data_IF_201982120260
#
_entry.id   IF_201982120260
#
_cell.length_a   1.000
_cell.length_b   1.000
_cell.length_c   1.000
_cell.angle_alpha   90.00
_cell.angle_beta   90.00
_cell.angle_gamma   90.00
#
_symmetry.space_group_name_H-M   'P 1'
#
loop_
_entity.id
_entity.type
_entity.pdbx_description
1 polymer ?
#
# COMPACT_ATOMS: atom_id res chain seq x y z
N UNK A 1 -16.87 -48.51 3.09
CA UNK A 1 -17.54 -47.41 3.75
C UNK A 1 -17.17 -47.11 4.70
N UNK A 2 -17.06 -45.13 4.51
CA UNK A 2 -16.49 -44.07 5.76
C UNK A 2 -15.35 -44.31 5.99
N UNK A 3 -13.95 -43.27 6.36
CA UNK A 3 -14.14 -42.05 6.19
C UNK A 3 -13.55 -41.47 5.63
N UNK A 4 -13.81 -39.99 5.62
CA UNK A 4 -12.84 -38.97 5.35
C UNK A 4 -11.72 -38.47 6.15
N UNK A 5 -10.78 -37.89 4.65
CA UNK A 5 -9.52 -36.89 5.27
C UNK A 5 -9.72 -35.87 6.23
N UNK A 6 -8.24 -36.23 6.64
CA UNK A 6 -7.77 -34.47 7.01
C UNK A 6 -6.14 -34.21 6.50
N UNK A 7 -5.31 -33.22 5.64
CA UNK A 7 -3.83 -33.11 5.73
C UNK A 7 -3.47 -31.95 6.49
N UNK A 8 -2.29 -32.14 6.98
CA UNK A 8 -1.60 -30.71 7.15
C UNK A 8 -2.21 -29.62 7.47
N UNK A 9 -1.79 -28.42 8.78
CA UNK A 9 -1.65 -27.25 8.35
C UNK A 9 -0.46 -27.27 9.91
N UNK A 10 0.61 -27.48 10.18
CA UNK A 10 1.96 -27.46 11.10
C UNK A 10 3.24 -27.42 10.68
N UNK A 11 4.21 -26.26 10.53
CA UNK A 11 5.09 -25.67 10.19
C UNK A 11 5.57 -24.63 9.63
N UNK A 12 5.21 -23.38 10.34
CA UNK A 12 5.83 -22.02 10.25
C UNK A 12 5.69 -21.30 11.23
N UNK A 13 5.88 -21.84 12.55
CA UNK A 13 6.12 -20.42 13.33
C UNK A 13 6.88 -21.67 14.31
N UNK A 14 8.11 -21.30 13.96
CA UNK A 14 9.64 -21.64 14.84
C UNK A 14 9.76 -20.33 16.28
N UNK A 15 10.60 -20.30 17.25
CA UNK A 15 10.69 -19.53 18.29
C UNK A 15 11.54 -18.03 17.38
N UNK A 16 10.92 -16.91 17.28
CA UNK A 16 11.66 -16.06 16.83
C UNK A 16 12.65 -15.32 17.94
N UNK A 17 13.89 -15.98 17.63
CA UNK A 17 15.54 -15.25 17.96
C UNK A 17 15.39 -14.49 16.60
N UNK A 18 15.26 -13.15 17.00
CA UNK A 18 16.00 -12.39 15.75
C UNK A 18 17.39 -11.87 15.84
N UNK A 19 18.36 -12.97 15.68
CA UNK A 19 19.71 -12.56 15.31
C UNK A 19 19.74 -11.56 14.81
N UNK A 20 20.94 -10.91 15.23
CA UNK A 20 21.67 -9.78 14.42
C UNK A 20 22.26 -10.09 13.11
N UNK A 21 22.06 -9.32 12.31
CA UNK A 21 22.23 -9.17 10.97
C UNK A 21 23.72 -7.79 11.36
N UNK A 22 24.60 -8.15 10.09
CA UNK A 22 26.28 -7.73 10.43
C UNK A 22 25.80 -6.43 9.00
N UNK A 23 25.87 -5.26 9.55
CA UNK A 23 27.02 -4.53 8.18
C UNK A 23 26.57 -3.23 7.13
N UNK A 24 26.64 -1.97 8.17
CA UNK A 24 26.62 -0.65 7.65
C UNK A 24 27.52 -0.65 6.60
N UNK A 25 27.28 -0.36 5.49
CA UNK A 25 28.06 1.09 4.41
C UNK A 25 27.06 1.29 3.13
N UNK A 26 26.77 2.08 2.60
CA UNK A 26 27.00 3.57 2.45
C UNK A 26 25.65 4.38 2.27
N UNK A 27 26.48 5.32 3.15
CA UNK A 27 25.48 7.05 2.80
C UNK A 27 25.85 7.98 2.54
N UNK A 28 25.56 8.40 1.12
CA UNK A 28 25.55 10.21 0.76
C UNK A 28 24.30 10.83 1.15
N UNK A 29 24.49 11.58 1.32
CA UNK A 29 23.78 12.92 1.97
C UNK A 29 24.13 13.73 0.73
N UNK A 30 22.94 14.34 0.08
CA UNK A 30 22.53 16.00 -0.61
C UNK A 30 21.60 16.05 -0.61
N UNK A 31 20.99 16.44 -0.59
CA UNK A 31 20.80 18.08 0.06
C UNK A 31 19.77 18.85 -0.84
N UNK A 32 18.97 19.60 -0.37
CA UNK A 32 17.90 20.54 -1.16
C UNK A 32 18.03 21.55 -2.51
N UNK A 33 17.74 21.75 -3.00
CA UNK A 33 17.14 22.73 -3.74
C UNK A 33 15.68 22.99 -4.63
N UNK A 34 14.79 23.81 -4.77
CA UNK A 34 14.01 25.06 -5.26
C UNK A 34 14.04 25.61 -6.32
N UNK A 35 13.56 25.94 -7.31
CA UNK A 35 13.33 26.22 -8.04
C UNK A 35 13.94 25.88 -9.62
N UNK A 36 13.37 25.92 -10.87
CA UNK A 36 12.14 26.99 -11.60
C UNK A 36 12.54 26.56 -13.00
N UNK A 37 11.48 27.38 -13.80
CA UNK A 37 11.46 27.21 -15.31
C UNK A 37 11.19 25.84 -16.27
N UNK A 38 9.95 26.36 -16.75
CA UNK A 38 9.52 25.32 -18.40
C UNK A 38 8.87 26.53 -19.22
N UNK A 39 9.76 26.97 -19.97
CA UNK A 39 9.24 27.61 -20.83
C UNK A 39 8.55 27.45 -21.69
N UNK A 40 7.43 28.18 -21.96
CA UNK A 40 6.27 27.76 -22.67
C UNK A 40 6.65 28.34 -24.41
N UNK A 41 6.55 27.52 -24.86
CA UNK A 41 6.53 28.02 -26.78
C UNK A 41 5.14 27.76 -27.26
N UNK A 42 4.78 28.89 -27.66
CA UNK A 42 3.50 28.80 -28.20
C UNK A 42 3.40 28.69 -29.89
N UNK A 43 3.26 28.15 -30.62
CA UNK A 43 3.39 27.70 -31.96
C UNK A 43 1.70 27.61 -32.49
N UNK A 44 1.26 28.60 -32.90
CA UNK A 44 0.01 28.95 -33.41
C UNK A 44 -0.17 28.26 -35.04
N UNK A 45 -1.41 27.82 -35.29
CA UNK A 45 -1.25 27.48 -36.75
C UNK A 45 -1.82 26.42 -37.25
N UNK A 46 -3.53 26.31 -37.21
CA UNK A 46 -4.05 25.51 -38.52
C UNK A 46 -5.49 25.14 -38.26
N UNK A 47 -6.41 26.23 -37.98
CA UNK A 47 -8.02 25.51 -38.56
C UNK A 47 -8.25 24.81 -38.98
N UNK A 48 -8.23 23.08 -39.01
CA UNK A 48 -9.09 22.22 -39.82
C UNK A 48 -10.66 22.20 -38.78
N UNK A 49 -11.43 22.32 -39.60
CA UNK A 49 -13.13 22.13 -40.07
C UNK A 49 -13.45 20.71 -39.47
N UNK A 50 -13.41 19.98 -38.47
CA UNK A 50 -14.16 18.37 -38.63
C UNK A 50 -15.81 18.91 -38.17
N UNK A 51 -16.73 18.08 -39.04
CA UNK A 51 -17.73 18.20 -38.86
C UNK A 51 -18.22 17.40 -37.41
N UNK A 52 -19.57 18.71 -36.98
CA UNK A 52 -20.09 18.49 -35.83
C UNK A 52 -20.62 17.11 -36.04
N UNK A 53 -20.82 16.30 -35.44
CA UNK A 53 -21.48 14.55 -35.25
C UNK A 53 -21.07 14.37 -33.93
N UNK A 54 -22.22 13.90 -32.87
CA UNK A 54 -22.29 13.55 -31.65
C UNK A 54 -21.62 13.94 -30.67
N UNK A 55 -22.32 15.52 -30.27
CA UNK A 55 -22.66 16.13 -29.11
C UNK A 55 -23.99 15.60 -28.32
N UNK A 56 -23.54 14.20 -27.79
CA UNK A 56 -24.69 13.96 -26.68
C UNK A 56 -23.84 13.16 -25.67
N UNK A 57 -22.61 12.38 -26.21
CA UNK A 57 -22.31 11.46 -24.53
C UNK A 57 -21.37 11.77 -23.54
N UNK A 58 -20.89 13.40 -23.57
CA UNK A 58 -20.22 13.66 -22.75
C UNK A 58 -20.53 13.98 -21.54
N UNK A 59 -21.61 14.65 -21.27
CA UNK A 59 -22.24 13.97 -19.58
C UNK A 59 -21.92 13.57 -18.69
N UNK A 60 -20.20 14.26 -17.60
CA UNK A 60 -20.68 13.41 -16.80
C UNK A 60 -18.91 12.86 -17.09
N UNK A 61 -18.41 13.35 -17.94
CA UNK A 61 -16.49 12.95 -18.04
C UNK A 61 -15.71 14.28 -18.17
N UNK A 62 -14.59 14.17 -17.17
CA UNK A 62 -14.10 15.55 -16.58
C UNK A 62 -13.23 16.02 -17.91
N UNK A 63 -12.90 17.06 -18.54
CA UNK A 63 -11.73 17.59 -19.38
C UNK A 63 -10.77 16.06 -18.70
N UNK A 64 -9.99 16.18 -20.36
CA UNK A 64 -9.02 14.88 -20.53
C UNK A 64 -7.46 15.79 -19.45
N UNK A 65 -6.96 14.46 -18.95
CA UNK A 65 -5.58 14.81 -18.27
C UNK A 65 -4.68 14.93 -19.28
N UNK A 66 -3.33 15.22 -19.24
CA UNK A 66 -2.10 14.88 -20.17
C UNK A 66 -2.06 14.16 -20.95
N UNK A 67 -2.15 13.03 -20.31
CA UNK A 67 -2.64 11.51 -21.12
C UNK A 67 -3.76 10.72 -22.08
N UNK A 68 -4.82 11.80 -21.97
CA UNK A 68 -6.14 11.80 -22.72
C UNK A 68 -6.52 10.82 -21.46
N UNK A 69 -6.70 10.35 -20.41
CA UNK A 69 -7.41 9.92 -19.48
C UNK A 69 -8.74 11.19 -18.86
N UNK A 70 -10.24 10.49 -19.36
CA UNK A 70 -11.01 11.29 -18.58
C UNK A 70 -11.80 10.78 -16.89
N UNK A 71 -11.69 11.79 -16.21
CA UNK A 71 -12.38 11.19 -14.76
C UNK A 71 -13.64 11.25 -14.76
N UNK A 72 -14.13 10.09 -14.60
CA UNK A 72 -16.03 10.10 -14.41
C UNK A 72 -16.53 10.29 -13.56
N UNK A 73 -17.49 10.84 -13.36
CA UNK A 73 -18.09 11.15 -12.06
C UNK A 73 -18.85 10.05 -11.33
N UNK A 74 -19.41 9.86 -10.65
CA UNK A 74 -20.03 8.51 -10.12
C UNK A 74 -21.82 9.15 -10.07
N UNK A 75 -22.00 10.47 -10.16
CA UNK A 75 -23.24 10.81 -10.21
C UNK A 75 -23.69 10.89 -11.44
N UNK A 76 -23.08 10.71 -12.76
CA UNK A 76 -23.54 10.68 -14.17
C UNK A 76 -23.60 8.81 -14.11
N UNK A 77 -23.48 8.32 -13.62
CA UNK A 77 -23.65 6.83 -13.73
C UNK A 77 -24.98 6.46 -12.84
N UNK A 78 -26.03 5.45 -13.24
CA UNK A 78 -27.06 5.14 -12.38
C UNK A 78 -26.42 4.97 -10.65
N UNK A 79 -27.36 4.66 -9.71
CA UNK A 79 -27.19 4.34 -8.54
C UNK A 79 -26.24 2.81 -8.12
N UNK A 80 -25.29 3.19 -7.98
CA UNK A 80 -24.84 1.51 -7.82
C UNK A 80 -25.63 0.47 -6.90
N UNK A 81 -26.05 -0.84 -6.55
CA UNK A 81 -25.90 -1.77 -6.18
C UNK A 81 -25.40 -1.49 -4.34
N UNK A 82 -26.00 -1.73 -3.81
CA UNK A 82 -25.90 -1.53 -2.22
C UNK A 82 -24.54 -2.09 -1.96
N UNK A 83 -24.23 -3.30 -2.43
CA UNK A 83 -23.03 -3.96 -1.63
C UNK A 83 -21.73 -3.21 -2.83
N UNK A 84 -21.50 -2.78 -3.80
CA UNK A 84 -20.86 -1.78 -4.56
C UNK A 84 -20.45 -0.32 -4.02
N UNK A 85 -21.63 -0.06 -3.68
CA UNK A 85 -21.75 1.52 -2.91
C UNK A 85 -20.89 1.51 -1.47
N UNK A 86 -20.49 0.45 -0.99
CA UNK A 86 -19.75 -0.01 0.65
C UNK A 86 -18.21 0.37 -0.09
N UNK A 87 -17.92 -0.61 -1.60
CA UNK A 87 -17.43 -1.22 -1.62
C UNK A 87 -16.47 0.28 -2.15
N UNK A 88 -16.95 0.93 -3.18
CA UNK A 88 -16.72 2.64 -3.25
C UNK A 88 -16.46 3.66 -2.29
N UNK A 89 -17.01 3.25 -1.35
CA UNK A 89 -16.82 4.04 0.23
C UNK A 89 -15.23 3.62 0.62
N UNK A 90 -15.37 2.09 1.08
CA UNK A 90 -14.16 2.07 1.52
C UNK A 90 -13.25 1.75 0.64
N UNK A 91 -13.14 1.74 -0.60
CA UNK A 91 -11.84 1.46 -1.46
C UNK A 91 -11.19 3.12 -2.21
N UNK A 92 -12.04 4.46 -1.54
CA UNK A 92 -11.49 5.32 -2.18
C UNK A 92 -11.27 5.55 -3.81
N UNK A 93 -12.25 4.96 -4.72
CA UNK A 93 -12.15 5.07 -6.30
C UNK A 93 -12.44 5.86 -6.76
N UNK A 94 -11.14 6.41 -7.98
CA UNK A 94 -11.27 7.59 -8.70
C UNK A 94 -11.33 6.70 -10.14
N UNK A 95 -12.24 6.90 -10.63
CA UNK A 95 -12.98 6.38 -12.19
C UNK A 95 -12.36 6.81 -13.67
N UNK A 96 -11.36 6.56 -13.91
CA UNK A 96 -10.66 6.91 -15.57
C UNK A 96 -10.91 5.95 -16.32
N UNK A 97 -11.43 6.93 -17.91
CA UNK A 97 -11.76 6.65 -18.91
C UNK A 97 -10.78 7.14 -19.96
N UNK A 98 -10.54 6.10 -21.12
CA UNK A 98 -9.79 6.31 -22.11
C UNK A 98 -8.23 6.74 -22.10
N UNK A 99 -7.77 6.99 -23.08
CA UNK A 99 -6.14 7.88 -23.11
C UNK A 99 -4.93 6.93 -22.74
N UNK A 100 -4.07 6.83 -22.50
CA UNK A 100 -2.58 5.73 -22.22
C UNK A 100 -3.06 5.26 -20.63
N UNK A 101 -2.92 3.97 -21.48
CA UNK A 101 -3.36 3.07 -20.19
C UNK A 101 -2.10 3.56 -18.42
N UNK A 102 -2.68 3.46 -17.49
CA UNK A 102 -2.32 3.93 -15.94
C UNK A 102 -0.57 3.44 -15.77
N UNK A 103 -0.69 1.83 -16.13
CA UNK A 103 0.49 1.15 -15.72
C UNK A 103 1.50 1.64 -16.71
N UNK A 104 1.17 2.14 -17.91
CA UNK A 104 2.45 2.76 -18.91
C UNK A 104 2.88 4.04 -19.00
N UNK A 105 1.78 4.85 -18.19
CA UNK A 105 2.21 6.00 -17.80
C UNK A 105 2.93 6.47 -16.39
N UNK A 106 2.85 5.24 -15.58
CA UNK A 106 3.48 5.31 -14.13
C UNK A 106 4.01 3.92 -14.23
N UNK A 107 4.49 3.30 -14.55
CA UNK A 107 5.35 1.77 -14.30
C UNK A 107 5.73 1.20 -12.62
N UNK A 108 4.51 1.79 -11.65
CA UNK A 108 5.25 1.43 -10.64
C UNK A 108 5.48 0.20 -10.10
N UNK A 109 4.63 -0.87 -10.79
CA UNK A 109 4.57 -2.18 -10.73
C UNK A 109 3.56 -2.87 -12.29
N UNK A 110 4.26 -2.93 -13.33
CA UNK A 110 3.85 -3.56 -14.55
C UNK A 110 2.93 -4.92 -14.02
N UNK A 111 1.47 -4.70 -13.95
CA UNK A 111 0.79 -5.82 -13.76
C UNK A 111 0.74 -7.17 -15.51
N UNK A 112 1.28 -6.26 -16.51
CA UNK A 112 0.99 -6.52 -18.18
C UNK A 112 2.06 -7.71 -18.42
N UNK A 113 1.49 -8.85 -18.86
CA UNK A 113 2.30 -9.54 -19.67
C UNK A 113 2.59 -9.17 -21.04
N UNK A 114 3.80 -8.90 -21.06
CA UNK A 114 4.09 -8.77 -22.85
C UNK A 114 3.26 -8.71 -23.58
N UNK A 115 2.44 -8.18 -24.44
CA UNK A 115 1.56 -8.59 -25.92
C UNK A 115 -0.03 -8.50 -25.21
N UNK A 116 -0.35 -8.66 -24.20
CA UNK A 116 -1.72 -8.56 -23.90
C UNK A 116 -2.65 -7.04 -23.71
N UNK A 117 -3.18 -6.76 -24.33
CA UNK A 117 -4.07 -5.78 -24.50
C UNK A 117 -5.47 -5.78 -23.38
N UNK A 118 -5.55 -4.48 -22.81
CA UNK A 118 -6.07 -4.53 -22.09
C UNK A 118 -7.42 -3.39 -21.76
N UNK A 119 -8.83 -3.68 -21.46
CA UNK A 119 -9.67 -2.54 -21.68
C UNK A 119 -9.81 -2.00 -20.20
N UNK A 120 -9.66 -2.68 -19.49
CA UNK A 120 -9.11 -2.24 -18.50
C UNK A 120 -7.90 -2.13 -17.23
N UNK A 121 -7.73 -1.96 -15.99
CA UNK A 121 -6.87 -1.71 -15.14
C UNK A 121 -7.26 -1.17 -14.12
N UNK A 122 -7.63 -1.83 -12.79
CA UNK A 122 -7.31 -1.27 -10.92
C UNK A 122 -5.77 -1.29 -10.28
N UNK A 123 -5.21 -0.06 -10.30
CA UNK A 123 -4.69 0.69 -9.56
C UNK A 123 -4.90 0.40 -7.80
N UNK A 124 -4.21 -0.06 -6.66
CA UNK A 124 -4.11 0.48 -5.85
C UNK A 124 -3.31 1.09 -5.10
N UNK A 125 -3.19 2.29 -4.37
CA UNK A 125 -2.63 2.94 -3.45
C UNK A 125 -2.54 2.54 -2.03
N UNK A 126 -1.96 1.99 -1.32
CA UNK A 126 -1.60 1.22 -0.23
C UNK A 126 -0.74 2.69 1.19
N UNK A 127 -1.40 3.04 1.99
CA UNK A 127 -0.78 3.66 2.95
C UNK A 127 -0.67 3.51 4.33
N UNK A 128 -0.23 3.90 5.04
CA UNK A 128 -0.22 3.31 6.74
C UNK A 128 0.89 4.93 7.42
N UNK A 129 -0.58 4.45 8.69
CA UNK A 129 0.03 5.89 9.57
C UNK A 129 0.43 5.23 11.05
N UNK A 130 0.81 6.00 11.76
CA UNK A 130 1.33 5.44 13.09
C UNK A 130 1.93 6.54 13.83
N UNK A 131 1.35 6.27 14.92
CA UNK A 131 2.51 7.02 16.26
C UNK A 131 2.21 5.95 17.51
N UNK A 132 3.37 5.71 18.20
CA UNK A 132 3.71 4.94 18.96
C UNK A 132 4.27 5.98 20.51
N UNK A 133 4.30 4.96 21.45
CA UNK A 133 4.80 5.37 22.77
C UNK A 133 5.97 4.93 22.79
N UNK A 134 6.90 5.22 23.19
CA UNK A 134 8.35 4.27 23.64
C UNK A 134 8.83 4.48 25.16
N UNK A 135 9.35 3.18 25.56
CA UNK A 135 9.77 3.10 27.00
C UNK A 135 11.52 2.48 26.68
N UNK A 136 12.52 3.51 27.18
CA UNK A 136 13.74 2.64 26.90
C UNK A 136 14.00 2.27 27.79
N UNK A 137 14.75 0.89 28.05
CA UNK A 137 14.73 0.27 28.77
C UNK A 137 17.15 -0.24 28.48
N UNK A 138 17.78 -0.53 29.77
CA UNK A 138 18.60 -1.37 29.59
C UNK A 138 18.28 -2.64 28.83
N UNK A 139 18.52 -3.83 28.36
CA UNK A 139 18.76 -4.87 27.71
C UNK A 139 20.44 -5.78 28.67
N UNK A 140 19.85 -6.55 29.61
CA UNK A 140 20.94 -7.57 30.37
C UNK A 140 21.66 -6.82 31.63
N UNK A 141 22.61 -7.31 31.57
CA UNK A 141 23.65 -6.95 32.62
C UNK A 141 23.40 -5.30 33.03
N UNK A 142 24.02 -5.10 34.36
CA UNK A 142 24.34 -4.01 34.46
C UNK A 142 25.90 -2.97 33.68
N UNK A 143 26.61 -4.06 33.14
CA UNK A 143 27.66 -4.15 32.90
C UNK A 143 27.81 -4.21 30.60
N UNK A 144 26.08 -4.96 30.62
CA UNK A 144 25.99 -5.02 29.06
C UNK A 144 25.69 -2.97 28.77
N UNK A 145 26.17 -2.81 27.39
CA UNK A 145 25.57 -1.67 26.99
C UNK A 145 24.38 -1.61 25.77
N UNK A 146 23.48 -2.68 26.22
CA UNK A 146 22.33 -2.80 25.14
C UNK A 146 21.22 -1.96 25.61
N UNK A 147 20.86 -1.37 25.20
CA UNK A 147 19.24 -0.57 24.75
C UNK A 147 18.36 -1.50 24.51
N UNK A 148 17.07 -1.34 25.08
CA UNK A 148 15.79 -2.05 24.33
C UNK A 148 14.63 -0.57 24.48
N UNK A 149 13.71 -1.14 23.50
CA UNK A 149 12.43 0.35 23.51
C UNK A 149 11.29 -1.04 23.33
N UNK A 150 10.97 -0.82 24.47
CA UNK A 150 9.05 -0.92 24.34
C UNK A 150 8.31 -0.15 23.91
N UNK A 151 7.52 -0.61 22.47
CA UNK A 151 6.71 -0.01 22.23
C UNK A 151 5.73 -0.33 22.60
N UNK A 152 4.92 0.87 22.53
CA UNK A 152 2.85 0.96 22.42
C UNK A 152 2.56 1.77 21.11
N UNK A 153 1.43 0.92 20.21
CA UNK A 153 1.25 1.75 19.43
C UNK A 153 -0.74 2.41 19.66
N UNK A 154 -0.58 3.67 20.12
CA UNK A 154 -1.25 4.77 20.37
C UNK A 154 -2.49 4.62 19.23
N UNK A 155 -1.50 4.76 17.88
CA UNK A 155 -1.99 5.23 16.76
C UNK A 155 -1.49 3.98 15.17
N UNK A 156 -2.35 3.42 14.94
CA UNK A 156 -1.95 2.63 14.17
C UNK A 156 -3.10 2.15 12.78
N UNK A 157 -2.69 2.90 11.75
CA UNK A 157 -3.94 2.47 10.39
C UNK A 157 -3.10 2.56 9.04
N UNK A 158 -3.87 1.74 8.23
CA UNK A 158 -3.64 1.17 7.05
C UNK A 158 -4.75 1.78 6.08
N UNK A 159 -4.53 2.38 4.88
CA UNK A 159 -5.66 3.00 4.22
C UNK A 159 -5.31 2.42 2.49
N UNK A 160 -6.27 2.39 2.11
CA UNK A 160 -6.54 1.86 0.88
C UNK A 160 -6.74 3.11 -0.70
N UNK A 161 -6.85 3.58 -1.25
CA UNK A 161 -7.30 4.02 -2.48
C UNK A 161 -7.07 3.66 -3.48
N UNK A 162 -7.58 3.50 -4.81
CA UNK A 162 -8.22 2.76 -5.56
C UNK A 162 -8.02 4.21 -7.06
N UNK A 163 -7.39 3.43 -8.38
CA UNK A 163 -7.46 4.16 -9.29
C UNK A 163 -7.97 2.60 -10.02
N UNK A 164 -9.25 3.36 -10.95
CA UNK A 164 -9.68 2.56 -11.36
C UNK A 164 -10.17 2.95 -13.52
N UNK A 165 -9.39 2.19 -14.10
CA UNK A 165 -9.45 2.78 -15.51
C UNK A 165 -9.79 1.60 -16.50
N UNK A 166 -10.54 2.44 -18.00
CA UNK A 166 -11.38 1.60 -18.43
C UNK A 166 -10.74 1.92 -20.02
N UNK A 167 -10.08 1.38 -20.96
CA UNK A 167 -9.94 1.98 -21.97
C UNK A 167 -11.12 2.52 -22.70
N UNK A 168 -12.16 1.97 -23.01
CA UNK A 168 -13.44 2.52 -22.89
C UNK A 168 -14.73 2.38 -22.40
N UNK A 169 -15.44 3.88 -22.76
CA UNK A 169 -16.67 3.49 -21.29
C UNK A 169 -17.60 2.57 -21.63
N UNK A 170 -17.85 1.60 -20.96
CA UNK A 170 -18.46 0.97 -20.66
C UNK A 170 -20.29 1.27 -20.65
N UNK A 171 -21.33 0.18 -21.40
CA UNK A 171 -22.57 0.85 -21.17
C UNK A 171 -23.16 1.54 -19.74
N UNK A 172 -23.48 2.63 -19.91
CA UNK A 172 -23.93 3.58 -19.09
C UNK A 172 -25.13 3.41 -18.13
N UNK A 173 -25.63 2.64 -18.65
CA UNK A 173 -27.23 2.24 -17.96
C UNK A 173 -26.76 1.02 -17.31
N UNK A 174 -26.08 -0.06 -18.07
CA UNK A 174 -25.54 -1.41 -17.48
C UNK A 174 -24.41 -1.56 -16.86
N UNK A 175 -24.02 -0.25 -16.41
CA UNK A 175 -22.39 -0.17 -15.98
C UNK A 175 -22.21 -1.22 -15.07
N UNK A 176 -23.10 -1.04 -13.81
CA UNK A 176 -22.61 -1.91 -12.54
C UNK A 176 -22.95 -3.84 -13.13
N UNK A 177 -23.45 -3.78 -14.22
CA UNK A 177 -23.65 -5.43 -14.15
C UNK A 177 -22.30 -5.86 -15.35
N UNK A 178 -21.87 -5.05 -16.35
CA UNK A 178 -20.45 -4.58 -16.86
C UNK A 178 -19.73 -6.36 -16.57
N UNK A 179 -19.21 -6.92 -16.61
CA UNK A 179 -18.58 -8.24 -16.25
C UNK A 179 -17.12 -7.92 -15.85
N UNK A 180 -16.85 -6.46 -16.79
CA UNK A 180 -15.66 -5.94 -16.92
C UNK A 180 -15.36 -5.27 -15.54
N UNK A 181 -16.98 -4.48 -15.55
CA UNK A 181 -16.18 -3.82 -13.96
C UNK A 181 -16.50 -4.40 -12.97
N UNK A 182 -17.46 -5.25 -12.62
CA UNK A 182 -17.12 -6.43 -11.62
C UNK A 182 -15.77 -7.15 -11.04
N UNK A 183 -15.07 -7.24 -12.69
CA UNK A 183 -14.13 -7.86 -12.47
C UNK A 183 -12.76 -6.90 -11.99
N UNK A 184 -13.61 -5.75 -12.03
CA UNK A 184 -12.48 -4.79 -11.26
C UNK A 184 -13.06 -4.25 -9.86
N UNK A 185 -13.98 -4.51 -9.53
CA UNK A 185 -14.52 -4.80 -8.12
C UNK A 185 -13.92 -5.80 -7.48
N UNK A 186 -13.51 -6.77 -7.88
CA UNK A 186 -12.97 -7.79 -7.66
C UNK A 186 -11.77 -7.66 -6.89
N UNK A 187 -10.73 -6.77 -7.82
CA UNK A 187 -9.61 -6.48 -7.13
C UNK A 187 -10.04 -5.48 -5.94
N UNK A 188 -10.98 -4.47 -5.93
CA UNK A 188 -11.02 -3.93 -5.07
C UNK A 188 -11.77 -4.59 -3.29
N UNK A 189 -12.12 -5.56 -3.53
CA UNK A 189 -12.65 -6.43 -2.67
C UNK A 189 -11.30 -6.95 -1.55
N UNK A 190 -10.35 -7.52 -2.78
CA UNK A 190 -9.66 -8.02 -2.54
C UNK A 190 -8.21 -7.37 -1.63
N UNK A 191 -8.53 -5.76 -1.71
CA UNK A 191 -7.30 -4.86 -1.45
C UNK A 191 -8.48 -4.01 -0.27
N UNK A 192 -9.19 -4.14 0.04
CA UNK A 192 -10.03 -3.43 1.13
C UNK A 192 -10.40 -4.15 2.21
N UNK A 193 -10.03 -6.00 1.93
CA UNK A 193 -10.28 -7.27 2.67
C UNK A 193 -9.75 -7.23 4.28
N UNK A 194 -10.77 -6.74 5.17
CA UNK A 194 -10.50 -6.46 6.57
C UNK A 194 -9.17 -7.86 7.08
N UNK A 195 -8.85 -8.50 6.39
CA UNK A 195 -8.21 -9.78 6.30
C UNK A 195 -6.94 -9.11 6.71
N UNK A 196 -6.32 -8.48 5.59
CA UNK A 196 -5.28 -7.39 4.91
C UNK A 196 -4.57 -6.86 6.46
N UNK A 197 -6.22 -5.73 6.48
CA UNK A 197 -5.24 -4.53 7.48
C UNK A 197 -5.59 -5.37 9.06
N UNK A 198 -5.80 -6.89 9.47
CA UNK A 198 -6.55 -7.33 10.59
C UNK A 198 -4.83 -7.99 10.90
N UNK A 199 -4.20 -8.56 9.75
CA UNK A 199 -3.11 -9.09 9.68
C UNK A 199 -1.39 -7.93 9.96
N UNK A 200 -1.72 -6.87 9.40
CA UNK A 200 -0.46 -6.07 9.22
C UNK A 200 -0.88 -5.07 10.87
N UNK A 201 -1.78 -4.66 11.42
CA UNK A 201 -2.11 -4.33 12.90
C UNK A 201 -1.48 -5.41 13.73
N UNK A 202 -1.94 -6.12 13.35
CA UNK A 202 -2.01 -7.27 14.59
C UNK A 202 0.28 -8.04 14.37
N UNK A 203 0.58 -8.15 13.31
CA UNK A 203 1.85 -8.40 13.18
C UNK A 203 2.84 -7.32 13.52
N UNK A 204 2.84 -6.21 13.56
CA UNK A 204 2.98 -4.95 13.80
C UNK A 204 3.06 -4.39 15.75
N UNK A 205 1.87 -4.69 16.21
CA UNK A 205 1.65 -4.94 17.09
C UNK A 205 2.60 -6.20 18.30
N UNK A 206 2.92 -7.41 17.11
CA UNK A 206 3.42 -7.73 18.01
C UNK A 206 4.94 -7.87 18.18
N UNK A 207 5.36 -6.83 17.40
CA UNK A 207 6.70 -5.89 18.18
C UNK A 207 6.63 -5.16 18.93
N UNK A 208 6.34 -5.61 20.17
CA UNK A 208 6.19 -4.37 21.23
C UNK A 208 7.35 -4.18 22.07
N UNK A 209 9.18 -5.33 21.50
CA UNK A 209 9.88 -4.67 22.11
C UNK A 209 10.94 -4.88 21.04
N UNK A 210 11.76 -4.06 20.87
CA UNK A 210 13.03 -4.00 20.02
C UNK A 210 14.21 -3.74 21.10
N UNK A 211 15.20 -4.98 21.12
CA UNK A 211 16.24 -5.39 21.63
C UNK A 211 17.59 -4.71 20.22
N UNK A 212 18.09 -3.40 20.77
CA UNK A 212 19.24 -3.06 19.97
C UNK A 212 20.62 -3.90 20.45
N UNK A 213 21.49 -3.93 19.26
CA UNK A 213 22.71 -4.50 19.64
C UNK A 213 23.97 -3.30 20.06
N UNK A 214 24.89 -3.74 20.65
CA UNK A 214 25.82 -2.94 21.08
C UNK A 214 25.50 -1.48 20.48
N UNK A 215 26.12 -1.75 19.28
CA UNK A 215 27.01 -0.81 18.01
C UNK A 215 25.95 -0.18 17.77
N UNK A 216 24.49 -0.45 17.83
CA UNK A 216 23.48 0.30 17.60
C UNK A 216 22.66 1.41 18.81
N UNK A 217 23.12 0.77 19.78
CA UNK A 217 23.18 1.69 21.75
C UNK A 217 24.30 2.23 21.68
N UNK A 218 25.25 2.92 21.20
CA UNK A 218 26.61 2.99 21.99
C UNK A 218 26.38 4.43 21.19
N UNK A 219 25.83 4.71 19.73
CA UNK A 219 26.10 6.27 19.39
C UNK A 219 24.61 6.72 20.45
N UNK A 220 23.68 6.00 20.40
CA UNK A 220 22.76 6.57 21.37
C UNK A 220 22.78 6.96 22.92
N UNK A 221 23.92 6.17 23.08
CA UNK A 221 24.15 6.23 24.77
C UNK A 221 25.21 7.40 24.74
N UNK A 222 25.78 7.43 24.21
CA UNK A 222 26.87 9.16 23.44
C UNK A 222 26.03 9.83 23.62
N UNK A 223 25.10 10.52 22.45
CA UNK A 223 24.24 11.60 22.51
C UNK A 223 23.49 11.82 23.63
N UNK A 224 22.75 10.69 23.97
CA UNK A 224 21.77 10.58 25.45
C UNK A 224 23.00 11.46 26.72
N UNK A 225 24.11 10.55 26.78
CA UNK A 225 25.11 11.15 28.04
C UNK A 225 25.38 12.88 27.19
N UNK A 226 25.47 13.36 26.43
CA UNK A 226 26.16 14.64 25.66
C UNK A 226 24.81 15.71 26.42
N UNK A 227 23.59 15.24 25.85
CA UNK A 227 22.56 15.84 26.41
C UNK A 227 21.97 16.15 28.17
N UNK A 228 22.44 15.15 28.50
CA UNK A 228 22.76 15.04 30.18
C UNK A 228 23.25 15.86 30.75
N UNK A 229 24.06 16.86 30.23
CA UNK A 229 24.93 17.59 31.03
C UNK A 229 26.21 17.21 31.75
N UNK A 230 26.37 15.58 31.93
CA UNK A 230 26.61 14.92 33.13
C UNK A 230 27.78 14.19 32.36
N UNK A 231 29.52 14.41 33.36
CA UNK A 231 30.24 13.69 32.63
C UNK A 231 30.84 11.81 33.13
N UNK A 232 29.29 11.91 34.20
CA UNK A 232 29.41 10.41 34.45
C UNK A 232 28.05 9.96 34.10
N UNK A 233 27.99 8.35 33.75
CA UNK A 233 27.44 7.72 32.98
C UNK A 233 26.32 6.92 33.92
N UNK A 234 25.70 7.77 34.59
CA UNK A 234 24.26 7.20 35.11
C UNK A 234 23.49 6.76 34.37
N UNK A 235 23.52 5.39 34.34
CA UNK A 235 22.44 4.73 33.50
C UNK A 235 21.11 5.10 33.14
N UNK A 236 20.30 5.18 34.98
CA UNK A 236 19.03 6.32 34.86
C UNK A 236 18.97 7.57 34.16
N UNK A 237 20.17 8.33 34.07
CA UNK A 237 20.38 9.28 33.18
C UNK A 237 20.20 9.47 31.45
N UNK A 238 21.01 8.64 31.53
CA UNK A 238 20.89 8.20 29.73
C UNK A 238 19.25 7.56 29.20
N UNK A 239 18.73 6.90 29.44
CA UNK A 239 17.42 6.46 29.78
C UNK A 239 16.33 8.03 30.03
N UNK A 240 16.71 8.56 30.69
CA UNK A 240 15.44 9.83 30.30
C UNK A 240 15.93 10.64 29.68
N UNK A 241 17.19 10.90 29.18
CA UNK A 241 17.72 11.35 27.86
C UNK A 241 17.20 11.22 26.40
N UNK A 242 17.03 9.74 26.39
CA UNK A 242 16.59 8.71 25.24
C UNK A 242 14.70 9.48 24.91
N UNK A 243 14.78 9.73 23.78
CA UNK A 243 13.33 10.34 23.49
C UNK A 243 12.69 9.23 22.72
N UNK A 244 11.51 9.51 21.80
CA UNK A 244 10.39 8.57 21.06
C UNK A 244 10.79 8.95 19.61
N UNK A 245 11.58 10.21 19.42
CA UNK A 245 12.25 10.48 18.48
C UNK A 245 13.80 9.65 17.90
N UNK A 246 14.53 9.56 19.10
CA UNK A 246 15.68 8.51 18.93
C UNK A 246 15.39 7.10 18.32
N UNK A 247 14.04 6.64 18.68
CA UNK A 247 13.63 4.98 18.29
C UNK A 247 13.10 5.26 17.28
N UNK A 248 12.62 6.37 16.37
CA UNK A 248 11.87 6.10 15.45
C UNK A 248 12.34 5.50 13.98
N UNK A 249 13.86 5.58 13.84
CA UNK A 249 14.75 4.51 13.05
C UNK A 249 13.82 3.21 13.02
N UNK A 250 14.44 2.44 14.06
CA UNK A 250 13.68 1.36 13.93
C UNK A 250 12.11 0.81 14.13
N UNK A 251 11.18 1.44 14.34
CA UNK A 251 9.88 1.86 14.62
C UNK A 251 9.64 2.07 13.28
N UNK A 252 10.02 3.10 12.13
CA UNK A 252 9.50 2.60 10.84
C UNK A 252 10.02 1.54 10.01
N UNK A 253 11.39 0.82 10.02
CA UNK A 253 11.79 -0.29 9.70
C UNK A 253 10.52 -1.21 9.82
N UNK A 254 10.33 -1.67 11.17
CA UNK A 254 9.30 -2.66 11.70
C UNK A 254 8.08 -2.37 10.95
N UNK A 255 7.50 -0.88 11.33
CA UNK A 255 5.96 -1.20 10.43
C UNK A 255 6.60 -1.31 8.69
N UNK A 256 7.15 -0.83 7.96
CA UNK A 256 7.51 -0.40 6.45
C UNK A 256 7.64 -2.17 6.08
N UNK A 257 8.14 -2.73 7.04
CA UNK A 257 8.26 -4.51 6.79
C UNK A 257 7.15 -4.84 6.30
N UNK A 258 6.35 -4.57 7.62
CA UNK A 258 4.70 -5.46 7.71
C UNK A 258 4.04 -4.98 6.70
N UNK A 259 4.29 -3.47 6.47
CA UNK A 259 3.43 -2.54 5.64
C UNK A 259 3.72 -3.37 3.89
N UNK A 260 4.88 -3.74 4.00
CA UNK A 260 5.49 -4.42 2.00
C UNK A 260 4.70 -5.83 2.35
N UNK A 261 4.89 -6.46 3.24
CA UNK A 261 3.95 -7.80 3.02
C UNK A 261 2.58 -7.89 2.67
N UNK A 262 2.20 -6.60 3.49
CA UNK A 262 0.35 -6.62 2.75
C UNK A 262 0.35 -5.90 1.82
N UNK A 263 1.67 -5.59 1.05
CA UNK A 263 1.52 -4.93 -0.60
C UNK A 263 1.37 -5.93 -1.10
N UNK A 264 2.40 -7.26 -0.82
CA UNK A 264 2.69 -7.88 -1.79
C UNK A 264 1.95 -9.28 -1.23
N UNK A 265 1.08 -9.15 -0.52
CA UNK A 265 -0.18 -9.93 -0.50
C UNK A 265 -1.39 -9.99 -1.36
N UNK A 266 -1.57 -8.20 -1.40
CA UNK A 266 -2.79 -8.17 -2.57
C UNK A 266 -2.00 -7.90 -3.91
N UNK A 267 -0.66 -7.67 -3.39
CA UNK A 267 -0.78 -8.01 -5.18
C UNK A 267 -0.36 -9.29 -5.83
N UNK A 268 0.10 -10.60 -5.19
CA UNK A 268 0.31 -11.78 -5.22
C UNK A 268 -1.87 -12.07 -5.56
N UNK A 269 -2.64 -11.66 -4.80
CA UNK A 269 -4.08 -11.72 -5.11
C UNK A 269 -4.50 -11.07 -6.40
N UNK A 270 -4.16 -10.22 -6.78
CA UNK A 270 -4.76 -9.70 -8.07
C UNK A 270 -3.92 -9.98 -9.00
N UNK A 271 -2.62 -11.00 -8.96
CA UNK A 271 -2.03 -11.52 -10.26
C UNK A 271 -2.85 -12.69 -10.54
N UNK A 272 -3.04 -13.59 -9.14
CA UNK A 272 -3.65 -14.67 -8.91
C UNK A 272 -5.69 -14.37 -9.76
N UNK A 273 -5.82 -13.64 -9.55
CA UNK A 273 -7.73 -12.88 -9.94
C UNK A 273 -7.28 -12.70 -11.58
N UNK A 274 -6.57 -12.13 -12.14
CA UNK A 274 -6.41 -11.84 -13.51
C UNK A 274 -6.05 -13.13 -14.03
N UNK A 275 -5.21 -14.05 -13.38
CA UNK A 275 -4.41 -15.16 -14.26
C UNK A 275 -5.85 -16.44 -13.81
N UNK A 276 -6.93 -16.34 -12.87
CA UNK A 276 -7.64 -17.39 -12.84
C UNK A 276 -9.49 -16.88 -13.54
N UNK A 277 -9.35 -15.58 -14.10
CA UNK A 277 -10.77 -14.96 -14.64
C UNK A 277 -9.71 -15.00 -16.21
N UNK A 278 -8.21 -15.25 -16.34
CA UNK A 278 -8.46 -14.66 -17.83
C UNK A 278 -8.25 -12.95 -17.85
N UNK A 279 -7.95 -12.25 -16.92
CA UNK A 279 -8.62 -10.88 -16.84
C UNK A 279 -10.30 -10.51 -17.17
N UNK A 280 -10.92 -11.11 -16.19
CA UNK A 280 -12.31 -11.24 -16.08
C UNK A 280 -12.83 -11.65 -17.33
N UNK A 281 -12.35 -12.41 -18.18
CA UNK A 281 -13.28 -13.12 -19.17
C UNK A 281 -14.12 -14.58 -18.66
N UNK A 282 -13.53 -15.08 -17.61
CA UNK A 282 -14.21 -16.22 -17.24
C UNK A 282 -14.39 -16.07 -15.44
N UNK A 283 -15.59 -16.33 -15.40
CA UNK A 283 -15.89 -16.59 -13.74
C UNK A 283 -14.70 -16.93 -12.94
N UNK A 284 -14.61 -16.26 -10.79
CA UNK A 284 -13.97 -16.99 -10.52
C UNK A 284 -14.15 -18.45 -10.28
N UNK A 285 -13.49 -19.30 -10.25
CA UNK A 285 -13.47 -20.60 -9.90
C UNK A 285 -14.23 -20.47 -8.58
N UNK A 286 -15.37 -21.66 -8.37
CA UNK A 286 -15.94 -21.68 -7.14
C UNK A 286 -15.47 -22.31 -6.07
N UNK A 287 -13.98 -22.98 -6.44
CA UNK A 287 -13.18 -23.72 -5.04
C UNK A 287 -11.57 -22.99 -4.85
N UNK A 288 -11.06 -22.71 -4.32
CA UNK A 288 -9.94 -22.58 -3.57
C UNK A 288 -10.29 -21.56 -2.66
N UNK A 289 -8.47 -20.92 -2.81
CA UNK A 289 -8.54 -19.71 -1.42
C UNK A 289 -9.07 -18.14 -2.27
N UNK A 290 -8.86 -18.05 -3.64
CA UNK A 290 -9.14 -16.81 -3.99
C UNK A 290 -10.94 -16.53 -3.68
N UNK A 291 -11.64 -17.70 -3.66
CA UNK A 291 -12.71 -17.63 -3.52
C UNK A 291 -13.53 -17.08 -2.14
N UNK A 292 -13.05 -17.53 -1.33
CA UNK A 292 -12.80 -17.27 0.21
C UNK A 292 -12.40 -15.81 0.47
N UNK A 293 -11.63 -14.85 -0.50
CA UNK A 293 -11.55 -13.79 -0.67
C UNK A 293 -12.15 -13.04 -0.98
N UNK A 294 -12.88 -13.22 -1.80
CA UNK A 294 -14.22 -12.41 -2.78
C UNK A 294 -15.17 -12.59 -1.82
N UNK A 295 -15.82 -13.70 -1.06
CA UNK A 295 -16.59 -14.26 -0.20
C UNK A 295 -16.22 -14.67 1.37
N UNK A 296 -15.89 -13.68 1.97
CA UNK A 296 -15.75 -13.29 3.55
C UNK A 296 -16.93 -13.86 3.85
#
# INVERSE_FOLDING_TARGET
MSDLRKPLIEKWLGPSRVTAWPGIADREHRAFGWVGMIAIVLLAGSVLLYPQSVARADEGLGSPNQHGQRKLSLRSLPEPPAELKQLIGKGDITFLIGGTRPSVVDPSRSTGTRGRTFDAETQFRLSYTFKSRCRWAWNGSPNDRELAIGVGYDRLRLNVSHLMWFEDMPDREAFWESPLVLHEFDHVRLSTDPRVTSRFLSAVRKQDRVILTREESEPLITAASRRSGRSRYGRSSVLRSLTGGDAQPWLKEIVSAEFQKAVDLIGIRYRELDRQTDHGKFAVPRSGDLHQWLNP
#
